data_IF_712039122788
#
_entry.id   IF_712039122788
#
_cell.length_a   1.000
_cell.length_b   1.000
_cell.length_c   1.000
_cell.angle_alpha   90.00
_cell.angle_beta   90.00
_cell.angle_gamma   90.00
#
_symmetry.space_group_name_H-M   'P 1'
#
loop_
_entity.id
_entity.type
_entity.pdbx_description
1 polymer ?
#
# COMPACT_ATOMS: atom_id res chain seq x y z
N UNK A 1 40.40 -0.77 -17.51
CA UNK A 1 38.93 -0.39 -17.81
C UNK A 1 39.13 0.63 -16.81
N UNK A 2 38.50 2.04 -16.80
CA UNK A 2 37.95 2.97 -16.00
C UNK A 2 36.58 2.96 -15.84
N UNK A 3 36.21 3.81 -14.90
CA UNK A 3 34.90 4.12 -14.77
C UNK A 3 34.17 4.91 -16.16
N UNK A 4 35.67 5.42 -16.65
CA UNK A 4 34.77 6.30 -18.10
C UNK A 4 34.42 4.80 -19.30
N UNK A 5 34.77 4.19 -19.26
CA UNK A 5 35.00 2.89 -20.56
C UNK A 5 34.28 1.82 -20.32
N UNK A 6 32.89 2.02 -18.96
CA UNK A 6 31.95 1.39 -18.36
C UNK A 6 30.70 1.92 -19.39
N UNK A 7 30.20 1.12 -19.97
CA UNK A 7 28.81 1.59 -21.39
C UNK A 7 27.65 2.04 -19.99
N UNK A 8 27.32 3.73 -20.71
CA UNK A 8 26.36 4.31 -19.80
C UNK A 8 24.77 3.56 -19.96
N UNK A 9 24.31 2.97 -19.13
CA UNK A 9 22.40 2.38 -18.98
C UNK A 9 22.34 3.87 -18.88
N UNK A 10 20.66 3.58 -19.91
CA UNK A 10 19.53 4.39 -19.77
C UNK A 10 19.50 4.48 -18.24
N UNK A 11 19.49 6.05 -18.00
CA UNK A 11 18.97 6.40 -16.14
C UNK A 11 17.88 5.74 -15.62
N UNK A 12 18.13 5.31 -14.62
CA UNK A 12 17.30 5.07 -13.81
C UNK A 12 17.02 5.42 -12.69
N UNK A 13 15.57 6.07 -12.35
CA UNK A 13 14.90 6.99 -11.42
C UNK A 13 14.49 5.89 -10.21
N UNK A 14 14.51 5.76 -8.88
CA UNK A 14 13.74 5.08 -7.89
C UNK A 14 12.45 4.80 -8.00
N UNK A 15 12.09 3.94 -8.05
CA UNK A 15 10.98 3.53 -8.10
C UNK A 15 10.15 3.49 -6.86
N UNK A 16 10.56 3.63 -5.69
CA UNK A 16 9.67 3.30 -4.31
C UNK A 16 8.80 2.43 -4.46
N UNK A 17 9.30 0.91 -4.80
CA UNK A 17 8.45 0.21 -4.90
C UNK A 17 8.94 -1.43 -4.32
N UNK A 18 8.14 -2.13 -3.83
CA UNK A 18 8.70 -2.62 -2.75
C UNK A 18 8.02 -4.03 -2.06
N UNK A 19 8.13 -5.16 -2.51
CA UNK A 19 7.60 -6.32 -1.89
C UNK A 19 7.06 -6.35 -0.46
N UNK A 20 5.79 -6.62 -0.35
CA UNK A 20 5.58 -6.74 1.33
C UNK A 20 4.43 -7.87 1.75
N UNK A 21 4.49 -7.69 2.48
CA UNK A 21 3.30 -8.87 3.02
C UNK A 21 2.21 -8.44 4.24
N UNK A 22 0.88 -8.51 4.14
CA UNK A 22 -0.03 -8.02 5.24
C UNK A 22 0.69 -8.90 6.27
N UNK A 23 0.40 -8.61 7.48
CA UNK A 23 0.73 -8.74 9.38
C UNK A 23 -0.74 -8.88 9.89
N UNK A 24 -1.50 -7.53 9.61
CA UNK A 24 -2.52 -7.33 10.24
C UNK A 24 -4.10 -6.24 9.61
N UNK A 25 -4.60 -6.43 9.54
CA UNK A 25 -5.50 -5.14 9.01
C UNK A 25 -6.53 -4.42 10.05
N UNK A 26 -5.84 -3.22 10.18
CA UNK A 26 -6.30 -2.20 11.35
C UNK A 26 -7.50 -1.80 11.04
N UNK A 27 -7.73 -1.17 9.92
CA UNK A 27 -9.01 -0.27 9.05
C UNK A 27 -8.96 -1.21 8.01
N UNK A 28 -10.13 -0.57 7.13
CA UNK A 28 -9.79 -1.10 5.48
C UNK A 28 -9.06 -0.17 4.46
N UNK A 29 -8.41 0.78 5.23
CA UNK A 29 -7.10 1.76 4.61
C UNK A 29 -6.26 1.77 4.99
N UNK A 30 -5.86 0.99 6.35
CA UNK A 30 -4.89 0.99 7.48
C UNK A 30 -4.16 -0.89 7.60
N UNK A 31 -3.13 -0.77 6.93
CA UNK A 31 -2.30 -2.00 7.39
C UNK A 31 -0.98 -2.43 7.94
N UNK A 32 -0.80 -2.82 8.98
CA UNK A 32 0.29 -3.12 9.80
C UNK A 32 1.14 -4.61 8.60
N UNK A 33 2.18 -4.29 7.95
CA UNK A 33 2.87 -4.93 6.62
C UNK A 33 4.41 -4.83 7.37
N UNK A 34 4.78 -6.44 6.49
CA UNK A 34 6.26 -6.72 6.65
C UNK A 34 6.65 -6.09 5.57
N UNK A 35 8.14 -5.07 4.99
CA UNK A 35 8.19 -4.59 3.82
C UNK A 35 9.68 -5.17 3.71
N UNK A 36 9.85 -5.88 2.41
CA UNK A 36 11.38 -6.75 1.73
C UNK A 36 11.70 -5.04 1.35
N UNK A 37 12.81 -4.55 1.78
CA UNK A 37 13.84 -2.99 1.46
C UNK A 37 15.06 -3.78 0.87
N UNK A 38 14.91 -5.03 0.72
CA UNK A 38 15.91 -5.12 -0.13
C UNK A 38 17.67 -5.84 1.01
N UNK A 39 18.61 -5.88 0.44
CA UNK A 39 19.22 -6.96 1.07
C UNK A 39 19.25 -7.56 2.47
N UNK A 40 18.34 -8.45 2.45
CA UNK A 40 18.00 -9.50 3.24
C UNK A 40 17.26 -8.77 4.72
N UNK A 41 16.83 -7.37 4.40
CA UNK A 41 16.18 -6.45 5.58
C UNK A 41 14.84 -6.12 5.29
N UNK A 42 14.15 -6.31 5.90
CA UNK A 42 12.44 -6.12 5.94
C UNK A 42 11.95 -5.20 7.38
N UNK A 43 11.17 -4.18 7.27
CA UNK A 43 10.87 -3.53 8.33
C UNK A 43 9.12 -4.05 8.65
N UNK A 44 8.93 -3.39 9.77
CA UNK A 44 7.74 -3.56 9.87
C UNK A 44 7.00 -1.97 10.07
N UNK A 45 6.09 -1.73 9.08
CA UNK A 45 5.32 -0.35 8.63
C UNK A 45 3.59 -0.11 8.72
N UNK A 46 3.57 0.52 9.73
CA UNK A 46 1.90 1.10 9.47
C UNK A 46 1.49 1.65 7.77
N UNK A 47 0.69 0.72 6.72
CA UNK A 47 0.67 1.75 5.60
C UNK A 47 -0.89 2.22 5.79
N UNK A 48 -0.59 3.59 5.25
CA UNK A 48 -2.16 4.16 5.02
C UNK A 48 -2.36 3.89 3.07
N UNK A 49 -3.57 3.80 2.82
CA UNK A 49 -4.00 3.37 1.36
C UNK A 49 -4.20 5.12 0.76
N UNK A 50 -2.89 5.20 -0.04
CA UNK A 50 -3.34 6.64 -1.07
C UNK A 50 -4.71 6.69 -1.79
N UNK A 51 -5.08 8.00 -1.76
CA UNK A 51 -6.52 8.20 -2.41
C UNK A 51 -7.52 8.07 -2.14
N UNK A 52 -7.69 7.06 -1.20
CA UNK A 52 -9.01 6.67 -0.58
C UNK A 52 -9.31 6.77 0.86
N UNK A 53 -10.38 6.49 1.09
CA UNK A 53 -10.63 6.96 2.48
C UNK A 53 -11.74 5.91 3.25
N UNK A 54 -11.63 5.10 3.80
CA UNK A 54 -12.50 3.94 4.82
C UNK A 54 -13.46 4.32 5.91
N UNK A 55 -14.70 4.14 6.22
CA UNK A 55 -15.09 4.60 7.78
C UNK A 55 -13.85 3.22 8.17
N UNK A 56 -13.74 4.09 9.75
CA UNK A 56 -12.79 3.59 10.74
C UNK A 56 -13.86 2.33 11.57
N UNK A 57 -13.41 1.44 11.89
CA UNK A 57 -13.76 0.43 12.82
C UNK A 57 -14.00 0.38 13.53
N UNK A 58 -14.10 1.86 14.57
CA UNK A 58 -14.46 2.37 15.97
C UNK A 58 -15.48 3.72 15.84
N UNK A 59 -16.05 3.78 17.01
CA UNK A 59 -17.22 5.10 16.86
C UNK A 59 -18.63 5.12 16.56
N UNK A 60 -18.86 5.85 15.93
CA UNK A 60 -20.01 6.25 14.79
C UNK A 60 -20.05 5.65 13.87
N UNK A 61 -19.09 5.30 13.01
CA UNK A 61 -18.79 4.57 11.65
C UNK A 61 -18.29 3.10 12.20
N UNK A 62 -18.43 2.50 13.66
CA UNK A 62 -17.92 1.25 13.82
C UNK A 62 -18.37 -0.03 12.33
N UNK A 63 -19.69 -0.36 12.14
CA UNK A 63 -20.22 -1.27 11.41
C UNK A 63 -19.99 -1.01 10.04
N UNK A 64 -19.99 0.18 9.50
CA UNK A 64 -19.26 0.18 8.21
C UNK A 64 -17.93 0.02 8.29
N UNK A 65 -17.04 0.69 9.09
CA UNK A 65 -15.57 0.52 9.43
C UNK A 65 -15.16 -1.10 10.11
N UNK A 66 -16.04 -1.73 10.05
CA UNK A 66 -15.85 -3.27 10.38
C UNK A 66 -16.29 -3.90 8.80
N UNK A 67 -16.84 -3.51 8.31
CA UNK A 67 -17.69 -3.76 7.05
C UNK A 67 -16.05 -3.88 5.98
N UNK A 68 -15.59 -2.65 6.05
CA UNK A 68 -14.46 -2.52 5.29
C UNK A 68 -13.60 -3.14 5.43
N UNK A 69 -13.20 -3.01 6.63
CA UNK A 69 -12.06 -4.12 7.21
C UNK A 69 -12.26 -5.49 6.59
N UNK A 70 -13.49 -6.17 7.03
CA UNK A 70 -13.62 -7.27 6.19
C UNK A 70 -13.29 -7.55 4.65
N UNK A 71 -13.48 -6.65 4.07
CA UNK A 71 -13.57 -6.45 2.66
C UNK A 71 -11.85 -6.31 2.29
N UNK A 72 -11.57 -5.56 2.86
CA UNK A 72 -9.72 -5.68 3.28
C UNK A 72 -9.12 -6.93 3.27
N UNK A 73 -9.53 -7.76 4.19
CA UNK A 73 -8.96 -9.13 4.70
C UNK A 73 -9.15 -10.00 3.35
N UNK A 74 -10.24 -9.64 3.54
CA UNK A 74 -10.98 -11.31 2.11
C UNK A 74 -10.05 -10.64 1.27
N UNK A 75 -10.05 -9.12 0.60
CA UNK A 75 -8.92 -9.08 -0.71
C UNK A 75 -7.63 -9.53 -0.06
N UNK A 76 -7.02 -9.95 0.65
CA UNK A 76 -5.56 -10.42 1.31
C UNK A 76 -5.68 -11.65 0.56
N UNK A 77 -7.05 -12.19 1.55
CA UNK A 77 -6.93 -13.51 1.51
C UNK A 77 -6.78 -14.28 -0.07
N UNK A 78 -7.13 -13.09 -1.26
CA UNK A 78 -8.00 -14.01 -2.61
C UNK A 78 -6.69 -13.27 -3.27
N UNK A 79 -5.80 -12.45 -3.23
CA UNK A 79 -4.66 -11.96 -3.64
C UNK A 79 -3.40 -12.60 -3.01
N UNK A 80 -2.25 -12.44 -3.79
CA UNK A 80 -1.13 -12.41 -3.99
C UNK A 80 0.26 -12.17 -4.57
N UNK A 81 1.43 -12.41 -3.70
CA UNK A 81 2.68 -11.14 -4.43
C UNK A 81 2.00 -9.75 -4.52
N UNK A 82 2.00 -9.27 -3.08
CA UNK A 82 1.62 -7.89 -2.84
C UNK A 82 3.18 -7.16 -2.75
N UNK A 83 2.45 -5.92 -3.67
CA UNK A 83 3.72 -4.82 -4.19
C UNK A 83 3.48 -3.50 -3.42
N UNK A 84 3.87 -2.91 -2.42
CA UNK A 84 3.70 -1.42 -2.42
C UNK A 84 4.55 -0.49 -3.20
N UNK A 85 3.92 0.73 -3.62
CA UNK A 85 4.70 1.75 -3.94
C UNK A 85 4.46 2.89 -3.11
N UNK A 86 5.45 3.61 -2.96
CA UNK A 86 5.02 4.89 -1.95
C UNK A 86 5.64 5.80 -2.61
N UNK A 87 5.53 7.52 -2.23
CA UNK A 87 5.48 8.23 -2.60
C UNK A 87 7.51 9.00 -2.24
N UNK A 88 7.97 9.26 -3.79
CA UNK A 88 9.29 9.65 -3.89
C UNK A 88 9.63 11.09 -2.61
N UNK A 89 9.11 11.64 -2.68
CA UNK A 89 8.94 12.89 -1.89
C UNK A 89 9.10 12.52 -0.34
N UNK A 90 10.14 13.06 0.32
CA UNK A 90 10.20 12.51 2.17
C UNK A 90 9.17 13.22 2.73
N UNK A 91 8.51 14.75 2.46
CA UNK A 91 8.23 15.08 3.06
C UNK A 91 6.69 14.74 3.20
N UNK A 92 6.43 13.93 2.19
CA UNK A 92 4.91 13.44 1.82
C UNK A 92 4.60 11.97 1.71
N UNK A 93 5.74 11.27 2.73
CA UNK A 93 5.92 9.61 2.84
C UNK A 93 4.74 9.19 3.74
N UNK A 94 4.49 10.30 4.83
CA UNK A 94 4.34 9.62 5.51
C UNK A 94 2.88 10.69 6.14
N UNK A 95 1.84 10.05 6.85
CA UNK A 95 0.36 11.46 7.14
C UNK A 95 0.76 11.76 8.62
N UNK A 96 0.38 12.64 9.30
CA UNK A 96 0.02 13.23 10.57
C UNK A 96 0.07 12.06 11.66
N UNK A 97 -0.32 10.55 10.94
CA UNK A 97 0.09 9.60 12.33
C UNK A 97 0.81 8.77 12.08
N UNK A 98 1.85 9.10 11.02
CA UNK A 98 2.53 8.33 11.08
C UNK A 98 3.20 7.22 10.29
N UNK A 99 1.61 7.04 9.73
CA UNK A 99 1.48 5.67 8.99
C UNK A 99 2.30 6.07 7.47
N UNK A 100 2.60 5.09 6.56
CA UNK A 100 3.50 5.50 5.37
C UNK A 100 2.19 5.24 4.15
N UNK A 101 2.60 5.91 3.83
CA UNK A 101 1.42 6.21 2.80
C UNK A 101 1.95 5.79 1.24
N UNK A 102 0.90 4.43 1.20
CA UNK A 102 1.21 4.04 -0.08
C UNK A 102 0.17 3.34 -0.99
N UNK A 103 0.24 2.67 -2.16
CA UNK A 103 -0.71 1.85 -3.18
C UNK A 103 -0.15 0.83 -3.19
N UNK A 104 -1.22 -0.20 -2.33
CA UNK A 104 -1.12 -1.63 -2.35
C UNK A 104 -1.47 -2.25 -3.22
N UNK A 105 -0.90 -2.89 -4.09
CA UNK A 105 -1.03 -3.68 -5.44
C UNK A 105 -0.92 -5.49 -4.96
N UNK A 106 -1.75 -6.30 -5.80
CA UNK A 106 -1.38 -7.85 -5.36
C UNK A 106 -2.58 -8.56 -6.60
N UNK A 107 -1.63 -9.78 -6.97
CA UNK A 107 -2.16 -10.43 -8.39
C UNK A 107 -3.31 -11.32 -7.49
N UNK A 108 -4.58 -10.92 -8.55
CA UNK A 108 -5.97 -12.23 -8.43
C UNK A 108 -5.24 -13.38 -9.07
N UNK A 109 -6.96 -14.37 -8.97
CA UNK A 109 -5.77 -15.33 -8.81
C UNK A 109 -6.29 -15.70 -10.58
N UNK A 110 -6.06 -15.04 -11.82
CA UNK A 110 -5.35 -14.64 -13.06
C UNK A 110 -4.73 -14.26 -12.68
N UNK A 111 -3.74 -14.04 -11.82
CA UNK A 111 -2.65 -13.34 -12.18
C UNK A 111 -2.93 -12.14 -12.79
N UNK A 112 -3.24 -11.77 -12.44
CA UNK A 112 -3.72 -10.01 -12.95
C UNK A 112 -3.73 -9.00 -11.97
N UNK A 113 -2.69 -8.12 -11.56
CA UNK A 113 -2.40 -7.11 -10.61
C UNK A 113 -3.95 -6.07 -10.62
N UNK A 114 -4.38 -5.97 -9.36
CA UNK A 114 -5.45 -5.07 -8.98
C UNK A 114 -4.71 -4.70 -7.81
N UNK A 115 -5.04 -2.97 -8.03
CA UNK A 115 -4.67 -2.36 -6.81
C UNK A 115 -5.96 -2.39 -5.37
N UNK A 116 -5.72 -2.17 -4.46
CA UNK A 116 -6.65 -2.66 -3.09
C UNK A 116 -7.44 -1.54 -3.03
N UNK A 117 -7.34 -0.66 -3.44
CA UNK A 117 -7.85 0.68 -3.42
C UNK A 117 -9.27 0.67 -4.46
N UNK A 118 -8.84 0.37 -5.50
CA UNK A 118 -10.09 0.23 -6.60
C UNK A 118 -11.07 -0.48 -6.26
N UNK A 119 -10.41 -2.04 -5.48
CA UNK A 119 -11.54 -2.85 -4.98
C UNK A 119 -12.65 -2.18 -4.36
N UNK A 120 -12.09 -1.37 -2.65
CA UNK A 120 -12.27 -0.77 -1.77
C UNK A 120 -13.18 0.34 -2.71
N UNK A 121 -12.88 0.63 -3.39
CA UNK A 121 -13.97 1.55 -4.06
C UNK A 121 -15.15 1.16 -5.06
N UNK A 122 -14.71 0.43 -5.75
CA UNK A 122 -15.72 -0.51 -6.51
C UNK A 122 -16.78 -1.31 -6.12
N UNK A 123 -16.39 -1.67 -4.47
CA UNK A 123 -17.28 -2.19 -3.45
C UNK A 123 -18.13 -1.55 -2.64
N UNK A 124 -17.85 -0.30 -2.67
CA UNK A 124 -18.16 1.02 -1.86
C UNK A 124 -18.01 0.73 -0.62
N UNK A 125 -16.57 0.52 -0.11
CA UNK A 125 -16.46 0.12 1.10
C UNK A 125 -15.31 1.78 1.16
N UNK A 126 -14.98 2.14 0.36
CA UNK A 126 -14.26 3.78 0.39
C UNK A 126 -14.51 4.44 -0.34
N UNK A 127 -14.34 5.67 -0.32
CA UNK A 127 -14.90 7.12 -0.91
C UNK A 127 -13.20 7.56 -1.49
N UNK A 128 -12.67 8.26 -2.42
CA UNK A 128 -11.61 9.32 -2.92
C UNK A 128 -11.44 10.03 -2.09
N UNK A 129 -10.30 10.01 -1.66
CA UNK A 129 -9.69 11.40 -0.57
C UNK A 129 -8.13 11.35 -1.27
N UNK A 130 -8.36 12.51 -1.24
CA UNK A 130 -7.04 13.52 -1.50
C UNK A 130 -6.06 13.93 -0.88
N UNK A 131 -5.15 13.49 -0.45
CA UNK A 131 -3.87 13.58 0.41
C UNK A 131 -3.38 14.86 0.15
N UNK A 132 -2.33 15.35 1.24
CA UNK A 132 -1.88 16.46 1.30
C UNK A 132 -2.26 17.91 1.53
N UNK A 133 -3.72 18.22 2.02
CA UNK A 133 -4.72 19.72 2.03
C UNK A 133 -4.43 19.68 3.36
#
# INVERSE_FOLDING_TARGET
MTLADIPRLTPIAPTYTYKAFPLRVIDGDTIEMRVDVGFHVEVNLTVRLLGINCPESRGPSREAGIKAKEATEYWFETHSEFIIVTRPDPRSQTDSFRRWLAYVHGNDAAGQQEYLGDFLLGTHNAIPFREGK
#
